data_IF_134799384428
#
_entry.id   IF_134799384428
#
_cell.length_a   1.000
_cell.length_b   1.000
_cell.length_c   1.000
_cell.angle_alpha   90.00
_cell.angle_beta   90.00
_cell.angle_gamma   90.00
#
_symmetry.space_group_name_H-M   'P 1'
#
loop_
_entity.id
_entity.type
_entity.pdbx_description
1 polymer ?
#
# COMPACT_ATOMS: atom_id res chain seq x y z
N UNK A 1 15.71 0.90 25.78
CA UNK A 1 14.87 -0.31 25.86
C UNK A 1 14.69 -0.71 24.74
N UNK A 2 14.93 -1.68 23.76
CA UNK A 2 14.35 -2.39 23.21
C UNK A 2 13.06 -3.22 23.29
N UNK A 3 11.75 -3.01 22.87
CA UNK A 3 10.90 -3.35 22.92
C UNK A 3 10.79 -4.59 21.66
N UNK A 4 10.97 -5.40 22.05
CA UNK A 4 10.51 -6.88 21.32
C UNK A 4 8.98 -6.69 21.22
N UNK A 5 8.58 -6.54 19.83
CA UNK A 5 7.59 -6.77 19.20
C UNK A 5 7.09 -8.23 18.22
N UNK A 6 6.72 -9.31 18.96
CA UNK A 6 6.73 -10.65 18.39
C UNK A 6 5.25 -11.05 19.00
N UNK A 7 4.30 -11.21 18.20
CA UNK A 7 3.50 -12.09 18.82
C UNK A 7 1.94 -11.11 19.33
N UNK A 8 1.02 -10.73 18.82
CA UNK A 8 -0.47 -11.91 18.55
C UNK A 8 -0.83 -12.28 17.67
N UNK A 9 -0.32 -13.24 17.39
CA UNK A 9 -1.27 -14.29 16.11
C UNK A 9 -1.16 -15.74 16.70
N UNK A 10 -2.33 -16.14 17.68
CA UNK A 10 -2.45 -17.32 18.22
C UNK A 10 -2.74 -18.42 17.82
N UNK A 11 -1.78 -19.22 18.23
CA UNK A 11 -1.66 -21.03 17.95
C UNK A 11 -0.44 -21.67 17.60
N UNK A 12 -0.17 -22.48 18.68
CA UNK A 12 0.58 -23.55 19.15
C UNK A 12 2.09 -23.55 18.44
N UNK A 13 2.70 -23.79 19.50
CA UNK A 13 4.37 -23.97 19.16
C UNK A 13 4.80 -25.27 18.92
N UNK A 14 5.87 -25.21 18.04
CA UNK A 14 7.11 -26.03 18.34
C UNK A 14 8.43 -25.62 18.05
N UNK A 15 8.85 -25.63 19.39
CA UNK A 15 10.38 -25.03 19.28
C UNK A 15 11.34 -25.55 18.51
N UNK A 16 12.41 -24.53 18.41
CA UNK A 16 13.60 -24.85 17.41
C UNK A 16 14.49 -24.41 17.80
N UNK A 17 15.90 -24.11 18.57
CA UNK A 17 16.19 -23.23 19.13
C UNK A 17 17.36 -22.91 18.29
N UNK A 18 17.73 -21.36 18.21
CA UNK A 18 18.27 -20.60 17.42
C UNK A 18 17.82 -18.98 17.70
N UNK A 19 18.23 -18.31 18.46
CA UNK A 19 17.78 -16.92 18.43
C UNK A 19 18.00 -16.52 16.62
N UNK A 20 16.25 -16.25 16.26
CA UNK A 20 16.19 -15.68 15.50
C UNK A 20 17.27 -14.52 15.28
N UNK A 21 17.68 -14.29 13.79
CA UNK A 21 18.27 -13.13 13.65
C UNK A 21 17.15 -12.40 13.19
N UNK A 22 17.25 -11.23 13.59
CA UNK A 22 15.48 -9.94 13.99
C UNK A 22 15.72 -9.96 12.44
N UNK A 23 14.50 -9.71 11.39
CA UNK A 23 14.36 -9.82 10.31
C UNK A 23 14.40 -8.03 10.35
N UNK A 24 15.03 -7.93 9.01
CA UNK A 24 15.36 -6.48 9.05
C UNK A 24 14.36 -5.77 7.57
N UNK A 25 13.79 -4.72 8.18
CA UNK A 25 13.03 -3.80 7.26
C UNK A 25 13.54 -2.58 6.61
N UNK A 26 13.24 -2.31 5.39
CA UNK A 26 14.10 -1.61 4.39
C UNK A 26 12.81 -0.63 3.90
N UNK A 27 13.45 0.49 3.99
CA UNK A 27 12.39 1.33 3.03
C UNK A 27 13.27 2.06 2.02
N UNK A 28 12.23 1.84 0.88
CA UNK A 28 13.40 2.76 -0.21
C UNK A 28 12.78 4.38 -0.54
N UNK A 29 13.23 4.80 -0.43
CA UNK A 29 12.80 6.38 -0.34
C UNK A 29 13.01 7.13 -1.70
N UNK A 30 11.70 6.63 -2.81
CA UNK A 30 12.02 6.84 -4.34
C UNK A 30 11.16 8.20 -4.69
N UNK A 31 10.63 8.85 -3.25
CA UNK A 31 9.92 10.07 -3.63
C UNK A 31 10.54 11.19 -3.16
N UNK A 32 10.13 12.70 -2.73
CA UNK A 32 10.73 13.50 -2.09
C UNK A 32 10.65 13.06 -0.54
N UNK A 33 12.11 13.15 -0.12
CA UNK A 33 11.99 13.00 1.51
C UNK A 33 11.34 14.46 2.17
N UNK A 34 11.16 14.01 2.97
CA UNK A 34 10.61 15.02 3.95
C UNK A 34 11.21 15.21 5.69
N UNK A 35 11.12 16.52 6.15
CA UNK A 35 12.05 16.56 7.56
C UNK A 35 10.88 15.70 8.24
N UNK A 36 11.65 15.11 9.50
CA UNK A 36 11.33 14.12 10.34
C UNK A 36 10.67 12.98 9.70
N UNK A 37 11.02 12.84 8.50
CA UNK A 37 10.21 11.69 8.04
C UNK A 37 11.50 9.83 8.31
N UNK A 38 12.49 10.25 8.14
CA UNK A 38 13.70 9.11 8.34
C UNK A 38 13.27 9.19 9.78
N UNK A 39 13.15 9.85 10.93
CA UNK A 39 13.15 9.89 12.61
C UNK A 39 12.07 9.13 12.90
N UNK A 40 10.52 9.22 11.81
CA UNK A 40 9.18 8.35 12.25
C UNK A 40 9.53 7.25 11.99
N UNK A 41 10.63 6.78 10.59
CA UNK A 41 10.70 5.57 9.58
C UNK A 41 11.22 4.66 10.31
N UNK A 42 12.30 5.44 11.83
CA UNK A 42 12.91 4.35 12.56
C UNK A 42 12.23 4.27 13.57
N UNK A 43 11.05 4.85 14.25
CA UNK A 43 10.37 5.03 15.31
C UNK A 43 9.12 3.47 15.14
N UNK A 44 8.84 3.86 13.92
CA UNK A 44 7.93 2.38 14.00
C UNK A 44 9.09 0.85 12.95
N UNK A 45 10.43 1.03 13.19
CA UNK A 45 11.10 -0.13 12.70
C UNK A 45 11.54 -0.53 11.72
N UNK A 46 11.60 0.66 10.82
CA UNK A 46 12.71 0.31 10.10
C UNK A 46 14.08 0.68 10.19
N UNK A 47 14.90 -0.60 9.53
CA UNK A 47 16.23 -0.46 10.21
C UNK A 47 17.03 -0.05 9.01
N UNK A 48 16.68 0.13 8.16
CA UNK A 48 17.49 0.79 7.33
C UNK A 48 16.83 1.76 5.56
N UNK A 49 17.47 2.78 5.27
CA UNK A 49 16.94 3.25 3.91
C UNK A 49 17.93 2.73 2.80
N UNK A 50 16.85 2.65 1.75
CA UNK A 50 17.52 2.41 0.27
C UNK A 50 17.33 3.69 -0.71
N UNK A 51 18.30 4.58 -1.08
CA UNK A 51 18.21 5.98 -1.47
C UNK A 51 18.53 5.66 -3.44
N UNK A 52 18.23 5.82 -4.17
CA UNK A 52 18.19 5.97 -5.37
C UNK A 52 19.27 7.13 -5.92
N UNK A 53 20.00 6.14 -6.31
CA UNK A 53 21.43 7.28 -6.31
C UNK A 53 22.08 6.93 -8.25
N UNK A 54 21.65 6.14 -9.06
CA UNK A 54 21.81 6.45 -10.20
C UNK A 54 20.84 5.68 -11.26
N UNK A 55 20.76 5.66 -12.56
CA UNK A 55 20.02 4.82 -13.63
C UNK A 55 21.49 4.04 -14.79
N UNK A 56 21.45 3.02 -15.09
CA UNK A 56 22.72 2.28 -15.56
C UNK A 56 21.84 1.30 -17.13
N UNK A 57 22.11 1.94 -17.92
CA UNK A 57 22.01 1.08 -19.09
C UNK A 57 22.80 0.03 -18.94
N UNK A 58 22.48 -0.77 -19.70
CA UNK A 58 23.37 -2.36 -19.95
C UNK A 58 23.73 -2.24 -22.20
N UNK A 59 24.73 -2.01 -22.28
CA UNK A 59 24.58 -2.20 -23.78
C UNK A 59 25.63 -2.69 -24.58
N UNK A 60 25.80 -3.44 -25.35
CA UNK A 60 27.37 -4.49 -25.56
C UNK A 60 27.53 -4.70 -24.88
N UNK A 61 27.07 -5.54 -23.61
CA UNK A 61 28.35 -5.82 -22.31
C UNK A 61 28.76 -4.96 -21.71
N UNK A 62 28.73 -3.53 -21.72
CA UNK A 62 29.02 -2.63 -20.97
C UNK A 62 27.73 -1.63 -20.42
N UNK A 63 28.26 -1.24 -19.27
CA UNK A 63 27.16 -0.03 -18.43
C UNK A 63 27.81 1.43 -18.41
N UNK A 64 26.58 1.90 -19.00
CA UNK A 64 26.36 3.35 -18.92
C UNK A 64 25.91 4.58 -17.81
N UNK A 65 26.22 5.24 -16.89
CA UNK A 65 25.53 5.37 -15.87
C UNK A 65 24.85 6.96 -16.27
N UNK A 66 24.20 6.88 -15.51
CA UNK A 66 23.47 8.05 -15.58
C UNK A 66 23.10 8.82 -13.88
N UNK A 67 23.72 9.53 -13.09
CA UNK A 67 23.47 10.21 -11.76
C UNK A 67 22.05 10.69 -11.70
N UNK A 68 21.44 9.98 -10.84
CA UNK A 68 20.03 11.03 -9.96
C UNK A 68 20.40 12.05 -8.98
N UNK A 69 19.59 12.97 -8.77
CA UNK A 69 19.94 13.43 -7.76
C UNK A 69 19.44 12.89 -6.43
N UNK A 70 20.40 12.50 -5.17
CA UNK A 70 19.79 12.12 -4.48
C UNK A 70 19.19 12.91 -3.27
N UNK A 71 18.01 12.12 -2.39
CA UNK A 71 17.71 13.29 -1.45
C UNK A 71 19.26 14.17 -0.51
N UNK A 72 18.80 15.26 -0.16
CA UNK A 72 19.32 16.22 0.61
C UNK A 72 20.29 15.01 2.09
N UNK A 73 21.49 14.70 1.82
CA UNK A 73 22.09 13.91 3.08
C UNK A 73 21.75 13.87 4.60
N UNK A 74 20.95 15.37 4.72
CA UNK A 74 20.82 16.20 6.48
C UNK A 74 19.56 15.26 6.99
N UNK A 75 19.05 15.08 5.58
CA UNK A 75 17.64 14.29 5.58
C UNK A 75 17.60 12.96 6.31
N UNK A 76 18.50 11.95 6.02
CA UNK A 76 18.66 10.84 5.76
C UNK A 76 19.61 10.45 7.07
N UNK A 77 20.22 11.35 7.95
CA UNK A 77 20.56 10.81 9.32
C UNK A 77 19.92 10.14 10.19
N UNK A 78 20.28 9.04 10.66
CA UNK A 78 19.48 8.68 11.93
C UNK A 78 19.13 6.36 11.28
N UNK A 79 19.66 6.43 10.36
CA UNK A 79 19.43 4.98 9.71
C UNK A 79 20.61 4.79 8.60
N UNK A 80 21.09 3.08 8.69
CA UNK A 80 21.97 3.06 7.47
C UNK A 80 21.51 3.24 6.04
N UNK A 81 22.24 3.62 4.82
CA UNK A 81 21.98 3.83 3.92
C UNK A 81 22.27 2.77 3.16
N UNK A 82 21.80 2.38 2.16
CA UNK A 82 22.03 1.47 0.87
C UNK A 82 21.65 2.19 -0.10
N UNK A 83 22.74 2.30 -1.20
CA UNK A 83 22.57 2.88 -2.22
C UNK A 83 22.13 2.14 -3.44
N UNK A 84 20.81 2.74 -4.50
CA UNK A 84 20.45 1.91 -5.30
C UNK A 84 20.46 2.52 -6.93
N UNK A 85 20.88 0.95 -7.74
CA UNK A 85 21.27 1.68 -9.18
C UNK A 85 20.18 1.09 -9.89
N UNK A 86 19.34 1.81 -10.48
CA UNK A 86 18.19 1.05 -11.49
C UNK A 86 18.91 0.66 -12.88
N UNK A 87 19.02 -0.83 -13.07
CA UNK A 87 19.86 -1.33 -14.23
C UNK A 87 18.74 -1.60 -14.88
N UNK A 88 18.66 -1.28 -16.54
CA UNK A 88 18.06 -2.21 -17.62
C UNK A 88 18.93 -1.90 -18.97
N UNK A 89 18.48 -2.94 -19.43
CA UNK A 89 19.17 -3.15 -20.85
C UNK A 89 19.12 -4.56 -21.08
N UNK A 90 20.20 -5.34 -21.87
CA UNK A 90 20.33 -6.66 -22.31
C UNK A 90 21.02 -7.36 -21.40
N UNK A 91 22.41 -7.13 -22.28
CA UNK A 91 23.49 -8.52 -21.53
C UNK A 91 24.44 -7.29 -20.81
N UNK A 92 24.97 -8.31 -19.49
CA UNK A 92 26.37 -7.20 -19.14
C UNK A 92 27.09 -7.88 -18.56
N UNK A 93 29.06 -7.78 -19.12
CA UNK A 93 29.12 -8.79 -18.84
C UNK A 93 30.02 -8.11 -17.40
N UNK A 94 30.92 -9.29 -16.45
CA UNK A 94 31.38 -9.08 -15.34
C UNK A 94 32.59 -7.79 -15.31
N UNK A 95 33.78 -8.17 -16.44
CA UNK A 95 34.94 -7.00 -16.78
C UNK A 95 33.98 -5.86 -16.94
N UNK A 96 32.83 -5.58 -17.12
CA UNK A 96 32.40 -4.09 -16.86
C UNK A 96 32.69 -3.32 -15.62
N UNK A 97 32.43 -4.36 -14.61
CA UNK A 97 32.80 -4.10 -12.77
C UNK A 97 33.60 -2.89 -12.27
N UNK A 98 34.98 -3.01 -13.15
CA UNK A 98 35.42 -1.82 -12.83
C UNK A 98 35.02 -0.45 -13.44
N UNK A 99 34.72 -0.60 -14.72
CA UNK A 99 34.26 0.89 -14.97
C UNK A 99 32.99 1.24 -14.91
N UNK A 100 32.08 0.53 -14.20
CA UNK A 100 30.79 0.88 -13.89
C UNK A 100 31.33 1.62 -12.31
N UNK A 101 32.48 0.84 -11.45
CA UNK A 101 32.32 0.99 -10.10
C UNK A 101 33.22 2.39 -10.07
N UNK A 102 33.85 3.16 -11.46
CA UNK A 102 34.65 4.25 -11.25
C UNK A 102 33.89 5.57 -11.89
N UNK A 103 32.15 4.88 -12.50
CA UNK A 103 31.53 5.96 -12.41
C UNK A 103 30.49 6.04 -11.24
N UNK A 104 30.77 5.22 -10.43
CA UNK A 104 29.45 5.09 -9.42
C UNK A 104 30.17 5.48 -7.64
N UNK A 105 31.44 5.17 -7.73
CA UNK A 105 32.07 5.19 -6.63
C UNK A 105 31.98 6.59 -6.12
N UNK A 106 32.53 7.43 -7.11
CA UNK A 106 32.48 8.62 -6.31
C UNK A 106 30.96 9.46 -6.25
N UNK A 107 30.07 9.02 -6.54
CA UNK A 107 28.77 9.53 -6.41
C UNK A 107 28.70 9.02 -5.06
N UNK A 108 28.72 7.57 -4.55
CA UNK A 108 28.90 7.46 -3.39
C UNK A 108 29.42 7.99 -2.22
N UNK A 109 30.82 8.22 -2.34
CA UNK A 109 31.64 8.90 -1.59
C UNK A 109 31.25 10.31 -1.50
N UNK A 110 30.55 11.16 -2.34
CA UNK A 110 29.81 12.28 -2.81
C UNK A 110 28.45 12.54 -1.77
N UNK A 111 27.98 11.25 -1.06
CA UNK A 111 26.68 11.66 -0.64
C UNK A 111 27.17 11.93 1.37
N UNK A 112 27.90 12.28 1.79
CA UNK A 112 28.77 12.66 3.01
C UNK A 112 28.21 11.56 4.38
N UNK A 113 28.33 10.72 3.57
CA UNK A 113 27.84 9.34 4.67
C UNK A 113 28.35 8.44 4.46
N UNK A 114 28.26 7.68 5.33
CA UNK A 114 28.99 5.55 5.03
C UNK A 114 27.66 5.28 4.45
N UNK A 115 27.70 4.68 3.52
CA UNK A 115 26.86 3.78 2.47
C UNK A 115 26.95 2.14 2.96
N UNK A 116 25.87 1.37 3.43
CA UNK A 116 26.48 0.29 4.00
C UNK A 116 25.75 -1.15 2.96
N UNK A 117 25.84 -0.48 1.75
CA UNK A 117 25.93 -1.07 0.81
C UNK A 117 25.25 -1.12 -0.76
N UNK A 118 25.03 -1.97 -1.83
CA UNK A 118 24.12 -1.27 -3.05
C UNK A 118 23.42 -2.57 -3.21
N UNK A 119 22.49 -1.89 -4.18
CA UNK A 119 21.40 -2.87 -4.80
C UNK A 119 21.36 -1.84 -6.06
N UNK A 120 21.56 -3.34 -7.01
CA UNK A 120 20.99 -3.15 -8.34
C UNK A 120 20.02 -3.55 -9.00
N UNK A 121 18.86 -2.52 -9.02
CA UNK A 121 17.76 -3.04 -8.77
C UNK A 121 17.10 -3.15 -10.42
N UNK A 122 16.40 -4.13 -10.60
CA UNK A 122 16.06 -4.29 -12.25
C UNK A 122 14.37 -4.98 -12.29
N UNK A 123 14.05 -4.50 -13.60
CA UNK A 123 12.56 -4.61 -13.92
C UNK A 123 12.29 -6.32 -14.64
N UNK A 124 13.53 -6.66 -15.35
CA UNK A 124 13.76 -8.32 -15.93
C UNK A 124 15.45 -7.85 -15.98
N UNK A 125 15.53 -8.75 -15.37
CA UNK A 125 17.47 -9.54 -15.25
C UNK A 125 18.08 -9.55 -16.01
N UNK A 126 18.67 -8.70 -16.78
CA UNK A 126 20.02 -8.63 -17.61
C UNK A 126 20.97 -9.99 -17.33
N UNK A 127 21.32 -10.70 -18.55
CA UNK A 127 22.15 -11.95 -18.46
C UNK A 127 23.38 -11.24 -17.84
N UNK A 128 23.82 -12.23 -16.82
CA UNK A 128 25.18 -12.04 -16.41
C UNK A 128 25.72 -10.34 -15.16
N UNK A 129 24.36 -9.96 -14.49
CA UNK A 129 24.38 -8.83 -13.82
C UNK A 129 24.60 -10.12 -12.14
N UNK A 130 24.59 -10.71 -12.15
CA UNK A 130 24.93 -11.21 -10.76
C UNK A 130 26.44 -11.47 -10.64
N UNK A 131 27.02 -12.07 -12.10
CA UNK A 131 28.08 -12.22 -12.03
C UNK A 131 29.15 -10.40 -12.21
N UNK A 132 28.57 -9.69 -12.40
CA UNK A 132 29.06 -8.18 -12.12
C UNK A 132 29.02 -7.93 -11.00
N UNK A 133 27.73 -8.04 -9.92
CA UNK A 133 27.50 -8.03 -9.00
C UNK A 133 28.55 -8.55 -7.59
N UNK A 134 28.70 -9.87 -8.07
CA UNK A 134 29.72 -10.55 -7.14
C UNK A 134 31.11 -9.81 -7.71
N UNK A 135 31.65 -9.05 -8.92
CA UNK A 135 32.70 -8.65 -8.77
C UNK A 135 32.73 -7.47 -8.22
N UNK A 136 31.96 -6.27 -8.62
CA UNK A 136 31.22 -5.20 -7.82
C UNK A 136 31.62 -5.45 -6.66
N UNK A 137 31.51 -6.11 -5.73
CA UNK A 137 31.18 -6.57 -4.23
C UNK A 137 32.83 -6.61 -3.57
N UNK A 138 33.29 -7.57 -4.69
CA UNK A 138 34.89 -7.82 -4.35
C UNK A 138 35.83 -6.28 -4.52
N UNK A 139 35.39 -5.69 -5.63
CA UNK A 139 36.10 -4.43 -6.10
C UNK A 139 36.01 -3.04 -4.43
N UNK A 140 34.54 -3.23 -4.80
CA UNK A 140 33.78 -2.21 -4.08
C UNK A 140 34.34 -2.00 -2.48
N UNK A 141 34.40 -3.36 -1.95
CA UNK A 141 34.60 -3.90 -0.88
C UNK A 141 33.05 -4.06 0.27
N UNK A 142 31.94 -4.03 -0.30
CA UNK A 142 30.72 -3.66 0.25
C UNK A 142 29.95 -4.84 -0.17
N UNK A 143 28.96 -4.89 0.89
CA UNK A 143 28.13 -5.83 0.18
C UNK A 143 27.23 -4.98 -1.27
N UNK A 144 26.99 -6.45 -2.16
CA UNK A 144 25.82 -5.70 -3.31
C UNK A 144 24.66 -6.66 -3.54
N UNK A 145 23.72 -6.22 -3.62
CA UNK A 145 22.61 -7.12 -3.88
C UNK A 145 21.75 -6.95 -5.01
N UNK A 146 21.32 -7.76 -5.73
CA UNK A 146 20.82 -7.95 -7.15
C UNK A 146 19.36 -8.07 -6.77
N UNK A 147 18.18 -6.88 -6.97
CA UNK A 147 16.85 -6.89 -6.95
C UNK A 147 16.30 -6.85 -8.16
N UNK A 148 15.40 -7.56 -8.42
CA UNK A 148 14.33 -8.21 -9.45
C UNK A 148 13.03 -9.10 -9.68
N UNK A 149 12.39 -9.07 -10.47
CA UNK A 149 10.99 -10.27 -10.30
C UNK A 149 11.81 -11.54 -9.74
N UNK A 150 10.80 -11.74 -8.83
CA UNK A 150 11.46 -13.05 -8.44
C UNK A 150 11.30 -14.59 -9.28
N UNK A 151 10.79 -14.41 -10.01
CA UNK A 151 10.78 -15.46 -11.55
C UNK A 151 12.09 -15.71 -12.29
N UNK A 152 12.53 -14.63 -12.71
CA UNK A 152 13.74 -14.28 -13.28
C UNK A 152 14.81 -14.75 -12.56
N UNK A 153 14.75 -14.13 -11.42
CA UNK A 153 15.79 -14.71 -10.01
C UNK A 153 15.73 -16.37 -10.31
N UNK A 154 14.48 -17.02 -10.03
CA UNK A 154 14.99 -18.28 -9.80
C UNK A 154 15.56 -18.90 -10.93
N UNK A 155 15.29 -18.22 -12.67
CA UNK A 155 15.56 -19.12 -13.75
C UNK A 155 17.14 -18.80 -13.75
N UNK A 156 17.93 -17.11 -13.52
CA UNK A 156 19.37 -17.29 -13.88
C UNK A 156 20.28 -17.50 -12.21
N UNK A 157 19.65 -17.81 -11.03
CA UNK A 157 20.60 -18.32 -9.68
C UNK A 157 20.76 -20.00 -9.90
N UNK A 158 19.20 -20.92 -11.00
CA UNK A 158 19.56 -22.08 -11.03
C UNK A 158 21.10 -22.81 -12.29
N UNK A 159 21.27 -21.36 -13.18
CA UNK A 159 22.08 -21.26 -14.43
C UNK A 159 23.69 -21.19 -13.69
N UNK A 160 23.75 -20.23 -12.38
CA UNK A 160 24.64 -19.14 -12.37
C UNK A 160 24.52 -18.92 -10.68
N UNK A 161 25.26 -19.30 -9.74
CA UNK A 161 24.92 -19.61 -8.39
C UNK A 161 25.95 -18.58 -7.71
N UNK A 162 25.27 -17.26 -7.73
CA UNK A 162 25.85 -16.08 -6.94
C UNK A 162 26.80 -15.94 -5.67
N UNK A 163 28.16 -16.09 -6.09
CA UNK A 163 29.01 -15.83 -4.73
C UNK A 163 28.89 -14.03 -3.77
N UNK A 164 28.69 -14.09 -2.92
CA UNK A 164 28.38 -13.02 -2.06
C UNK A 164 27.48 -11.76 -2.22
N UNK A 165 26.58 -12.47 -3.30
CA UNK A 165 25.59 -11.20 -3.61
C UNK A 165 24.27 -11.59 -3.09
N UNK A 166 23.61 -10.84 -2.34
CA UNK A 166 22.30 -11.04 -1.61
C UNK A 166 21.21 -10.39 -2.66
N UNK A 167 19.70 -11.20 -2.77
CA UNK A 167 19.11 -11.08 -3.47
C UNK A 167 17.67 -10.47 -2.71
N UNK A 168 17.42 -9.94 -3.44
CA UNK A 168 15.99 -8.55 -3.45
C UNK A 168 14.90 -9.14 -4.54
N UNK A 169 13.74 -10.36 -4.10
CA UNK A 169 13.04 -10.22 -4.92
C UNK A 169 11.68 -9.99 -4.98
N UNK A 170 11.35 -9.82 -6.04
CA UNK A 170 10.11 -8.75 -6.13
C UNK A 170 8.50 -9.79 -6.71
N UNK A 171 8.33 -10.04 -6.04
CA UNK A 171 6.75 -10.76 -5.82
C UNK A 171 5.71 -10.35 -5.11
N UNK A 172 5.54 -9.24 -4.46
CA UNK A 172 4.66 -8.51 -3.53
C UNK A 172 4.53 -7.25 -3.82
N UNK A 173 2.80 -7.05 -3.41
CA UNK A 173 2.85 -5.55 -3.93
C UNK A 173 1.71 -5.06 -5.27
N UNK A 174 2.08 -3.97 -4.98
CA UNK A 174 1.51 -3.47 -6.48
C UNK A 174 2.64 -3.37 -7.18
N UNK A 175 3.30 -4.12 -7.78
CA UNK A 175 4.08 -4.71 -8.85
C UNK A 175 4.29 -3.87 -9.89
N UNK A 176 2.92 -3.62 -10.74
CA UNK A 176 2.80 -2.94 -11.98
C UNK A 176 2.92 -1.44 -11.93
N UNK A 177 2.77 -0.76 -10.57
CA UNK A 177 3.06 0.18 -10.31
C UNK A 177 4.57 0.56 -10.73
N UNK A 178 5.40 0.20 -10.72
CA UNK A 178 7.14 0.25 -11.12
C UNK A 178 7.32 -0.27 -12.22
N UNK A 179 6.51 -0.86 -12.83
CA UNK A 179 6.63 -1.51 -14.56
C UNK A 179 7.44 -2.86 -13.87
N UNK A 180 6.92 -3.59 -13.05
CA UNK A 180 7.18 -5.11 -12.64
C UNK A 180 6.34 -6.18 -13.44
N UNK A 181 6.46 -7.41 -14.12
CA UNK A 181 5.36 -7.78 -13.99
C UNK A 181 4.32 -8.30 -12.48
N UNK A 182 2.99 -8.13 -13.39
CA UNK A 182 2.29 -8.47 -12.40
C UNK A 182 1.92 -10.37 -11.89
N UNK A 183 1.61 -10.30 -10.66
CA UNK A 183 2.22 -11.51 -9.78
C UNK A 183 0.83 -11.83 -8.89
N UNK A 184 -0.10 -12.54 -8.96
CA UNK A 184 -1.12 -12.98 -8.07
C UNK A 184 -0.61 -13.00 -6.30
N UNK A 185 -1.64 -12.61 -5.42
CA UNK A 185 -1.18 -13.53 -4.50
C UNK A 185 -0.65 -15.12 -4.22
N UNK A 186 -1.22 -15.97 -4.81
CA UNK A 186 -0.97 -17.26 -5.02
C UNK A 186 0.29 -17.56 -5.53
N UNK A 187 0.72 -17.05 -6.80
CA UNK A 187 1.74 -17.20 -7.74
C UNK A 187 3.26 -16.51 -6.77
N UNK A 188 2.97 -15.60 -6.00
CA UNK A 188 4.24 -14.45 -5.34
C UNK A 188 4.29 -15.91 -4.14
N UNK A 189 3.62 -16.39 -3.46
CA UNK A 189 3.54 -17.77 -2.29
C UNK A 189 4.44 -18.49 -2.90
N UNK A 190 4.23 -18.92 -4.09
CA UNK A 190 4.61 -19.76 -4.64
C UNK A 190 6.46 -19.80 -4.84
N UNK A 191 6.34 -18.38 -5.52
CA UNK A 191 7.84 -17.84 -5.88
C UNK A 191 8.85 -17.53 -4.91
N UNK A 192 8.25 -17.14 -3.98
CA UNK A 192 8.89 -16.84 -2.80
C UNK A 192 9.46 -18.25 -2.00
N UNK A 193 8.46 -19.22 -1.84
CA UNK A 193 9.35 -20.39 -1.26
C UNK A 193 10.10 -20.91 -2.79
N UNK A 194 9.79 -20.77 -3.66
CA UNK A 194 10.89 -21.66 -4.81
C UNK A 194 12.25 -20.53 -4.32
N UNK A 195 12.12 -19.34 -4.20
CA UNK A 195 13.29 -18.36 -3.81
C UNK A 195 13.91 -18.57 -2.69
N UNK A 196 13.29 -19.14 -1.64
CA UNK A 196 14.11 -19.59 -0.27
C UNK A 196 14.83 -21.17 -0.89
N UNK A 197 14.65 -21.68 -1.67
CA UNK A 197 15.38 -22.76 -1.81
C UNK A 197 16.39 -22.78 -2.69
N UNK A 198 17.29 -21.64 -3.18
CA UNK A 198 17.53 -21.51 -4.41
C UNK A 198 19.28 -21.58 -3.35
N UNK A 199 19.14 -21.50 -2.45
CA UNK A 199 20.76 -21.20 -1.76
C UNK A 199 21.10 -20.49 -0.93
N UNK A 200 21.03 -18.80 -2.01
CA UNK A 200 21.31 -17.48 -1.24
C UNK A 200 20.49 -17.25 -0.52
N UNK A 201 21.04 -16.53 0.69
CA UNK A 201 19.67 -15.59 1.41
C UNK A 201 19.17 -14.48 0.69
N UNK A 202 17.77 -13.78 0.92
CA UNK A 202 17.36 -12.98 0.44
C UNK A 202 16.46 -11.88 0.69
N UNK A 203 16.00 -11.00 0.31
CA UNK A 203 14.64 -10.36 1.29
C UNK A 203 13.77 -10.34 0.62
N UNK A 204 12.33 -9.94 0.59
CA UNK A 204 11.18 -9.76 -0.15
C UNK A 204 11.07 -8.39 -0.17
N UNK A 205 10.76 -8.33 -1.73
CA UNK A 205 10.41 -6.62 -1.69
C UNK A 205 8.95 -6.65 -1.78
N UNK A 206 8.12 -5.39 -0.99
CA UNK A 206 6.95 -5.46 -1.08
C UNK A 206 6.72 -4.08 -2.17
N UNK A 207 6.22 -3.81 -2.73
CA UNK A 207 5.85 -2.28 -3.53
C UNK A 207 4.22 -2.32 -3.38
N UNK A 208 5.01 -1.06 -2.50
CA UNK A 208 3.43 -0.32 -1.81
C UNK A 208 3.18 1.06 -2.48
N UNK A 209 3.88 1.21 -4.22
CA UNK A 209 3.50 2.45 -4.59
C UNK A 209 2.13 2.38 -5.39
N UNK A 210 1.31 3.31 -5.28
CA UNK A 210 0.27 3.59 -5.93
C UNK A 210 0.24 4.19 -7.50
N UNK A 211 -0.32 3.85 -8.17
CA UNK A 211 -0.82 4.00 -9.76
C UNK A 211 -1.73 5.13 -9.67
N UNK A 212 -1.97 6.23 -10.10
CA UNK A 212 -2.94 6.94 -10.58
C UNK A 212 -3.34 7.91 -11.71
N UNK A 213 -3.75 7.04 -12.75
CA UNK A 213 -4.20 7.29 -14.43
C UNK A 213 -5.46 7.84 -15.11
N UNK A 214 -4.98 9.08 -15.42
CA UNK A 214 -4.17 10.61 -15.30
C UNK A 214 -3.90 10.85 -13.99
N UNK A 215 -2.83 11.51 -14.07
CA UNK A 215 -2.69 12.50 -12.65
C UNK A 215 -3.94 13.47 -12.43
N UNK A 216 -3.93 13.43 -10.86
CA UNK A 216 -5.16 14.01 -10.12
C UNK A 216 -4.75 15.39 -10.40
N UNK A 217 -5.69 16.52 -10.52
CA UNK A 217 -5.06 18.18 -10.28
C UNK A 217 -4.45 18.14 -9.03
N UNK A 218 -2.97 18.80 -8.68
CA UNK A 218 -2.04 18.56 -7.40
C UNK A 218 -2.79 19.62 -6.30
N UNK A 219 -2.87 19.46 -5.16
CA UNK A 219 -3.17 20.77 -3.94
C UNK A 219 -4.26 20.46 -3.93
N UNK A 220 -5.32 19.77 -4.20
CA UNK A 220 -6.23 18.90 -3.88
C UNK A 220 -6.82 17.74 -3.40
N UNK A 221 -7.95 17.58 -2.56
CA UNK A 221 -8.01 16.52 -1.58
C UNK A 221 -8.17 15.57 -2.72
N UNK A 222 -7.87 14.85 -3.04
CA UNK A 222 -8.08 13.29 -4.23
C UNK A 222 -9.77 12.81 -3.95
N UNK A 223 -9.98 12.38 -2.77
CA UNK A 223 -11.15 11.73 -1.75
C UNK A 223 -12.16 12.69 -2.67
N UNK A 224 -12.43 13.52 -2.69
CA UNK A 224 -13.30 14.42 -2.76
C UNK A 224 -13.91 14.26 -4.06
N UNK A 225 -12.72 14.15 -5.07
CA UNK A 225 -12.78 14.17 -6.60
C UNK A 225 -13.60 12.81 -7.26
N UNK A 226 -12.56 11.84 -6.47
CA UNK A 226 -13.67 10.17 -7.22
C UNK A 226 -14.81 9.90 -6.24
N UNK A 227 -15.23 10.56 -5.23
CA UNK A 227 -16.31 10.79 -4.61
C UNK A 227 -17.90 10.86 -5.86
N UNK A 228 -17.38 11.75 -6.72
CA UNK A 228 -18.49 12.21 -7.68
C UNK A 228 -17.99 10.73 -9.04
N UNK A 229 -16.92 10.26 -8.73
CA UNK A 229 -16.99 9.38 -9.92
C UNK A 229 -17.77 8.16 -9.94
N UNK A 230 -18.37 7.38 -10.52
CA UNK A 230 -18.81 6.14 -10.97
C UNK A 230 -17.47 4.96 -10.70
N UNK A 231 -17.71 4.26 -10.07
CA UNK A 231 -17.12 3.07 -9.79
C UNK A 231 -17.26 1.80 -10.78
N UNK A 232 -16.08 1.15 -11.14
CA UNK A 232 -15.66 -0.21 -12.22
C UNK A 232 -14.48 -0.80 -11.71
N UNK A 233 -15.12 -2.06 -11.12
CA UNK A 233 -13.45 -2.98 -10.56
C UNK A 233 -13.19 -3.37 -12.16
N UNK A 234 -12.03 -3.53 -12.30
CA UNK A 234 -11.96 -4.01 -13.20
C UNK A 234 -10.58 -5.64 -13.04
N UNK A 235 -9.92 -6.14 -13.82
CA UNK A 235 -8.97 -7.47 -13.24
C UNK A 235 -7.55 -6.93 -12.98
N UNK A 236 -7.24 -5.39 -13.28
CA UNK A 236 -5.57 -5.09 -13.32
C UNK A 236 -5.59 -3.87 -11.88
N UNK A 237 -6.58 -3.36 -11.78
CA UNK A 237 -7.14 -2.32 -10.92
C UNK A 237 -8.38 -1.78 -10.95
N UNK A 238 -8.85 -0.64 -9.72
CA UNK A 238 -10.24 -0.09 -10.09
C UNK A 238 -10.07 1.42 -11.40
N UNK A 239 -11.11 1.43 -11.56
CA UNK A 239 -11.69 2.55 -12.61
C UNK A 239 -12.78 2.95 -12.55
N UNK A 240 -12.29 4.65 -12.01
CA UNK A 240 -13.30 5.42 -11.84
C UNK A 240 -13.63 6.92 -13.15
N UNK A 241 -14.79 6.73 -13.52
CA UNK A 241 -15.55 7.47 -14.55
C UNK A 241 -16.59 8.84 -14.06
N UNK A 242 -15.88 10.21 -14.61
CA UNK A 242 -16.84 11.10 -14.45
C UNK A 242 -17.92 11.24 -15.54
N UNK A 243 -19.21 10.42 -15.00
CA UNK A 243 -20.24 10.91 -16.17
C UNK A 243 -20.92 12.30 -16.06
N UNK A 244 -20.17 13.51 -15.19
CA UNK A 244 -20.61 14.49 -15.56
C UNK A 244 -19.22 15.30 -15.42
N UNK A 245 -19.30 16.38 -15.57
CA UNK A 245 -18.34 17.55 -14.89
C UNK A 245 -18.31 17.34 -13.34
N UNK A 246 -16.94 16.61 -12.33
CA UNK A 246 -16.89 16.60 -11.04
C UNK A 246 -15.62 17.51 -10.87
N UNK A 247 -16.17 18.47 -10.01
CA UNK A 247 -15.84 19.44 -9.59
C UNK A 247 -15.57 19.46 -7.77
N UNK A 248 -14.14 19.85 -7.33
CA UNK A 248 -13.99 19.56 -5.59
C UNK A 248 -12.60 20.58 -5.47
N UNK A 249 -12.84 21.59 -4.32
CA UNK A 249 -11.90 22.44 -3.90
C UNK A 249 -11.43 23.31 -5.10
N UNK A 250 -11.98 23.79 -6.47
CA UNK A 250 -11.44 24.50 -7.16
C UNK A 250 -10.62 23.93 -8.26
N UNK A 251 -10.72 22.47 -8.52
CA UNK A 251 -10.07 21.47 -9.29
C UNK A 251 -11.47 21.11 -9.86
N UNK A 252 -11.87 20.68 -11.35
CA UNK A 252 -12.36 19.86 -12.16
C UNK A 252 -11.89 18.83 -13.03
N UNK A 253 -12.56 17.40 -12.96
CA UNK A 253 -12.20 16.53 -13.99
C UNK A 253 -14.11 16.61 -15.17
N UNK A 254 -13.53 16.86 -16.40
CA UNK A 254 -14.72 17.29 -17.61
C UNK A 254 -15.48 15.37 -17.26
N UNK A 255 -16.60 15.67 -17.90
CA UNK A 255 -17.01 14.31 -18.12
C UNK A 255 -16.86 13.59 -19.11
N UNK A 256 -16.23 12.07 -19.40
CA UNK A 256 -15.81 11.13 -20.08
C UNK A 256 -14.60 10.84 -19.54
N UNK A 257 -13.83 11.42 -18.38
CA UNK A 257 -12.83 11.30 -17.71
C UNK A 257 -12.80 9.89 -17.29
N UNK A 258 -11.98 8.76 -17.58
CA UNK A 258 -11.65 8.00 -16.92
C UNK A 258 -10.16 8.06 -15.85
N UNK A 259 -10.44 7.80 -14.66
CA UNK A 259 -9.27 7.32 -13.93
C UNK A 259 -9.01 5.78 -13.55
N UNK A 260 -8.08 5.24 -13.73
CA UNK A 260 -7.25 4.36 -13.60
C UNK A 260 -6.60 4.36 -12.22
N UNK A 261 -7.00 3.39 -11.00
CA UNK A 261 -6.56 3.28 -9.71
C UNK A 261 -5.82 2.10 -9.42
N UNK A 262 -4.53 2.27 -9.40
CA UNK A 262 -3.73 0.75 -9.09
C UNK A 262 -3.36 1.37 -7.05
N UNK A 263 -4.62 0.68 -6.58
CA UNK A 263 -3.91 1.66 -4.99
C UNK A 263 -3.41 0.37 -4.16
N UNK A 264 -2.89 0.68 -3.43
CA UNK A 264 -2.07 0.00 -2.65
C UNK A 264 -2.47 0.33 -1.08
N UNK A 265 -2.88 -0.79 0.06
CA UNK A 265 -3.23 -0.04 1.14
C UNK A 265 -2.62 -0.78 2.36
N UNK A 266 -2.82 -0.60 3.34
CA UNK A 266 -2.56 -1.60 4.90
C UNK A 266 -2.68 -2.94 4.78
N UNK A 267 -4.43 -3.39 4.07
CA UNK A 267 -4.86 -4.79 4.08
C UNK A 267 -3.92 -4.94 3.36
N UNK A 268 -4.05 -4.87 2.26
CA UNK A 268 -2.66 -5.55 1.39
C UNK A 268 -1.70 -5.52 1.80
N UNK A 269 -0.82 -4.72 2.38
CA UNK A 269 0.28 -4.77 3.69
C UNK A 269 0.19 -6.02 4.21
N UNK A 270 -1.00 -5.57 5.05
CA UNK A 270 -0.89 -6.97 6.02
C UNK A 270 -0.62 -8.48 5.28
N UNK A 271 -1.66 -8.71 4.04
CA UNK A 271 -1.80 -9.70 3.62
C UNK A 271 -0.29 -10.08 2.95
N UNK A 272 0.14 -9.19 2.49
CA UNK A 272 1.44 -9.58 1.89
C UNK A 272 2.57 -10.18 2.62
N UNK A 273 2.52 -9.36 3.44
CA UNK A 273 3.67 -10.01 4.98
C UNK A 273 3.34 -10.80 5.90
N UNK A 274 1.88 -11.60 5.50
CA UNK A 274 1.40 -12.63 5.72
C UNK A 274 1.69 -13.53 4.89
N UNK A 275 2.07 -13.50 3.52
CA UNK A 275 2.52 -14.50 2.52
C UNK A 275 4.36 -14.38 2.33
N UNK A 276 4.39 -13.56 3.20
CA UNK A 276 6.35 -13.18 3.17
C UNK A 276 7.25 -13.94 4.13
N UNK A 277 6.05 -13.80 5.24
CA UNK A 277 6.38 -13.97 7.09
C UNK A 277 6.17 -15.79 7.48
N UNK A 278 5.10 -16.06 6.50
CA UNK A 278 4.13 -17.20 6.49
C UNK A 278 3.98 -18.51 5.30
N UNK A 279 4.42 -19.64 5.43
CA UNK A 279 5.28 -20.48 6.39
C UNK A 279 6.91 -19.40 6.37
N UNK A 280 7.50 -20.27 7.41
CA UNK A 280 8.71 -19.57 8.37
C UNK A 280 9.77 -19.92 6.65
N UNK A 281 10.22 -18.80 6.60
CA UNK A 281 11.70 -19.21 5.23
C UNK A 281 13.23 -19.18 5.65
N UNK A 282 13.67 -20.18 5.49
CA UNK A 282 15.49 -20.27 6.00
C UNK A 282 16.11 -19.34 6.14
N UNK A 283 16.34 -18.67 4.97
CA UNK A 283 16.88 -17.56 3.77
C UNK A 283 16.65 -16.60 4.06
N UNK A 284 15.40 -16.11 4.59
CA UNK A 284 14.58 -14.82 4.21
C UNK A 284 15.57 -13.62 5.56
N UNK A 285 16.05 -12.51 5.09
CA UNK A 285 16.91 -11.48 5.93
C UNK A 285 16.20 -10.74 6.09
N UNK A 286 15.06 -10.60 5.86
CA UNK A 286 13.66 -9.30 6.06
C UNK A 286 13.31 -8.91 4.44
N UNK A 287 12.55 -7.71 4.81
CA UNK A 287 11.64 -6.74 3.87
C UNK A 287 12.28 -6.18 3.53
N UNK A 288 11.62 -5.20 1.82
CA UNK A 288 11.84 -4.00 1.46
C UNK A 288 10.60 -3.47 1.17
N UNK A 289 9.69 -1.96 1.68
CA UNK A 289 9.05 -1.79 1.65
C UNK A 289 9.65 -0.52 0.03
N UNK A 290 8.62 -0.82 -1.02
CA UNK A 290 9.49 -0.11 -2.16
C UNK A 290 8.47 0.59 -3.12
N UNK A 291 8.36 2.09 -3.20
CA UNK A 291 7.69 2.71 -3.40
C UNK A 291 7.66 4.20 -3.01
N UNK A 292 6.60 4.98 -3.48
CA UNK A 292 6.94 6.50 -3.15
C UNK A 292 5.73 6.19 -2.38
N UNK A 293 5.77 6.88 -1.12
CA UNK A 293 4.46 6.88 0.25
C UNK A 293 4.33 8.46 0.17
N UNK A 294 2.96 9.09 -0.68
CA UNK A 294 2.47 10.24 -0.73
C UNK A 294 2.45 10.70 0.76
N UNK A 295 2.04 11.89 0.98
CA UNK A 295 1.43 12.37 2.09
C UNK A 295 -0.19 12.43 2.19
N UNK A 296 -0.75 12.29 3.21
CA UNK A 296 -1.98 12.54 3.40
C UNK A 296 -2.49 13.61 3.34
N UNK A 297 -3.44 14.17 1.93
CA UNK A 297 -4.66 13.44 1.77
C UNK A 297 -3.66 13.11 0.36
N UNK A 298 -4.17 11.81 0.05
CA UNK A 298 -3.93 11.21 -1.35
C UNK A 298 -4.08 9.45 -1.48
N UNK A 299 -4.40 9.19 -2.60
CA UNK A 299 -5.40 7.90 -3.06
C UNK A 299 -4.59 6.82 -2.67
N UNK A 300 -4.71 5.94 -1.88
CA UNK A 300 -4.69 4.74 -1.41
C UNK A 300 -3.14 4.75 -0.22
N UNK A 301 -2.08 4.16 -0.14
CA UNK A 301 -1.65 4.14 0.88
C UNK A 301 -0.39 5.40 1.00
N UNK A 302 -0.72 6.21 2.16
CA UNK A 302 -0.23 7.37 2.36
C UNK A 302 1.05 6.93 3.04
N UNK A 303 2.08 8.07 3.67
CA UNK A 303 3.04 8.09 4.68
C UNK A 303 2.14 7.93 5.92
N UNK A 304 1.17 8.67 6.74
CA UNK A 304 0.68 8.29 7.63
C UNK A 304 0.11 7.16 7.80
N UNK A 305 -0.58 6.30 6.78
CA UNK A 305 -1.21 5.03 6.83
C UNK A 305 0.03 3.97 7.38
N UNK A 306 0.89 4.59 6.84
CA UNK A 306 2.37 3.56 6.61
C UNK A 306 3.30 3.51 8.26
N UNK A 307 3.26 4.63 8.40
CA UNK A 307 3.41 4.90 10.08
C UNK A 307 2.48 4.13 11.08
N UNK A 308 1.42 4.68 10.79
CA UNK A 308 0.31 3.96 11.68
C UNK A 308 -0.23 2.64 12.14
N UNK A 309 0.17 2.13 10.56
CA UNK A 309 -0.01 0.28 10.45
C UNK A 309 1.28 -0.34 10.86
N UNK A 310 2.42 0.06 10.72
CA UNK A 310 3.52 0.06 11.50
C UNK A 310 4.17 0.21 13.07
N UNK A 311 2.85 1.24 13.50
CA UNK A 311 2.79 1.53 14.92
C UNK A 311 2.07 0.13 15.38
N UNK A 312 1.30 -0.65 14.94
CA UNK A 312 0.14 -1.63 15.04
C UNK A 312 -1.56 -1.25 14.90
N UNK A 313 -1.41 0.21 14.51
CA UNK A 313 -2.79 0.48 13.66
C UNK A 313 -3.42 -0.11 12.93
N UNK A 314 -4.97 -0.36 12.66
CA UNK A 314 -5.17 -0.84 11.47
C UNK A 314 -5.97 -1.83 11.19
N UNK A 315 -5.30 -2.76 9.61
CA UNK A 315 -5.86 -2.07 8.87
C UNK A 315 -6.76 -1.55 8.37
N UNK A 316 -7.91 -1.44 8.92
CA UNK A 316 -9.34 -0.88 8.91
C UNK A 316 -10.14 0.10 9.12
N UNK A 317 -10.52 0.72 8.25
CA UNK A 317 -11.13 2.51 8.95
C UNK A 317 -12.03 2.25 10.20
N UNK A 318 -12.24 2.96 10.98
CA UNK A 318 -13.00 2.90 12.23
C UNK A 318 -13.87 4.02 11.90
N UNK A 319 -14.92 3.76 11.40
CA UNK A 319 -16.07 4.78 10.89
C UNK A 319 -16.81 4.98 12.03
N UNK A 320 -17.51 6.35 12.12
CA UNK A 320 -18.32 6.48 13.38
C UNK A 320 -19.46 7.76 12.71
N UNK A 321 -20.60 7.16 13.12
CA UNK A 321 -21.54 8.00 12.54
C UNK A 321 -22.21 8.59 13.00
N UNK A 322 -22.42 10.30 12.74
CA UNK A 322 -22.64 11.35 13.42
C UNK A 322 -23.79 11.32 12.49
N UNK A 323 -25.20 11.78 13.63
CA UNK A 323 -26.41 12.02 13.26
C UNK A 323 -27.24 13.65 13.65
N UNK A 324 -27.22 14.06 12.80
CA UNK A 324 -27.93 15.42 13.24
C UNK A 324 -29.66 15.27 12.35
N UNK A 325 -30.51 15.86 13.26
CA UNK A 325 -31.81 16.37 12.93
C UNK A 325 -32.11 17.05 12.54
N UNK A 326 -32.38 17.38 11.35
CA UNK A 326 -32.55 18.77 10.52
C UNK A 326 -34.29 19.37 10.61
N UNK A 327 -34.94 18.52 10.91
CA UNK A 327 -36.13 18.62 11.59
C UNK A 327 -36.56 17.54 12.31
N UNK A 328 -37.75 17.21 13.31
CA UNK A 328 -38.38 16.49 13.89
C UNK A 328 -38.58 14.99 13.68
N UNK A 329 -38.34 15.06 12.31
CA UNK A 329 -38.96 13.45 11.61
C UNK A 329 -37.63 13.49 10.66
N UNK A 330 -36.69 14.46 10.29
CA UNK A 330 -35.86 14.36 9.31
C UNK A 330 -34.53 14.34 9.40
N UNK A 331 -33.68 12.97 9.55
CA UNK A 331 -31.82 12.46 9.84
C UNK A 331 -31.44 13.23 9.24
N UNK A 332 -29.94 13.70 9.00
CA UNK A 332 -28.86 13.98 7.86
C UNK A 332 -27.86 12.94 9.10
N UNK A 333 -27.57 11.81 7.96
CA UNK A 333 -26.62 10.88 8.32
C UNK A 333 -24.84 11.22 7.55
N UNK A 334 -23.68 11.34 8.65
CA UNK A 334 -22.83 11.19 8.36
C UNK A 334 -21.77 10.34 8.60
N UNK A 335 -21.05 9.85 7.60
CA UNK A 335 -19.66 9.03 8.46
C UNK A 335 -18.83 9.84 8.39
N UNK A 336 -17.94 9.70 9.83
CA UNK A 336 -16.57 10.04 10.07
C UNK A 336 -15.50 8.96 9.88
N UNK A 337 -14.43 9.02 9.60
CA UNK A 337 -13.42 8.22 9.48
C UNK A 337 -12.46 9.30 10.10
N UNK A 338 -11.81 8.63 11.30
CA UNK A 338 -10.91 9.36 12.16
C UNK A 338 -9.56 9.10 12.04
N UNK A 339 -9.12 7.45 11.07
CA UNK A 339 -8.25 6.83 10.82
C UNK A 339 -7.67 7.16 9.52
N UNK A 340 -6.03 6.77 9.27
CA UNK A 340 -5.19 7.28 8.00
C UNK A 340 -5.84 5.73 7.52
N UNK A 341 -7.11 4.39 7.26
CA UNK A 341 -7.05 3.59 6.39
C UNK A 341 -8.21 4.01 5.97
N UNK A 342 -8.30 3.73 4.54
CA UNK A 342 -9.82 4.06 3.46
C UNK A 342 -10.33 2.67 3.76
N UNK A 343 -11.33 2.85 3.17
CA UNK A 343 -12.05 1.48 2.86
C UNK A 343 -11.49 0.92 1.33
N UNK A 344 -11.56 0.07 0.58
CA UNK A 344 -11.61 -0.10 -0.86
C UNK A 344 -12.88 0.73 -1.21
N UNK A 345 -12.60 0.44 -2.73
CA UNK A 345 -13.71 0.91 -3.31
C UNK A 345 -14.35 0.16 -3.39
N UNK A 346 -16.02 -0.33 -3.72
CA UNK A 346 -16.98 -1.14 -3.62
C UNK A 346 -18.51 -0.24 -4.17
N UNK A 347 -19.02 -0.77 -4.95
CA UNK A 347 -19.95 -1.00 -5.21
C UNK A 347 -21.20 -0.75 -4.09
N UNK A 348 -21.10 -2.26 -3.45
CA UNK A 348 -22.02 -2.72 -2.62
C UNK A 348 -21.23 -3.56 -1.00
N UNK A 349 -19.65 -3.20 -1.54
CA UNK A 349 -19.24 -3.94 -0.25
C UNK A 349 -18.47 -2.71 0.76
N UNK A 350 -19.44 -1.52 1.00
CA UNK A 350 -19.10 -1.05 1.79
C UNK A 350 -20.93 -0.43 2.02
N UNK A 351 -21.03 -0.49 3.57
CA UNK A 351 -22.76 0.14 3.44
C UNK A 351 -22.76 0.39 5.28
N UNK A 352 -23.73 0.95 5.44
CA UNK A 352 -24.06 1.75 6.50
C UNK A 352 -25.84 1.16 7.09
N UNK A 353 -25.90 0.16 7.77
CA UNK A 353 -26.78 0.11 8.19
C UNK A 353 -27.47 0.76 9.50
N UNK A 354 -28.72 1.31 9.15
CA UNK A 354 -29.46 2.48 9.95
C UNK A 354 -30.62 1.67 10.49
N UNK A 355 -30.89 1.02 11.72
CA UNK A 355 -31.65 0.73 12.34
C UNK A 355 -32.75 1.43 13.25
N UNK A 356 -33.72 1.72 13.11
CA UNK A 356 -34.76 2.37 14.51
C UNK A 356 -35.49 1.56 14.06
N UNK A 357 -36.54 2.27 15.25
CA UNK A 357 -37.78 1.64 15.77
C UNK A 357 -38.44 2.66 16.13
N UNK A 358 -40.11 2.01 15.77
CA UNK A 358 -41.62 3.07 16.36
C UNK A 358 -42.05 3.82 15.26
N UNK A 359 -41.54 4.03 13.83
CA UNK A 359 -42.08 4.89 12.71
C UNK A 359 -41.17 3.99 11.87
N UNK A 360 -41.59 4.05 10.46
CA UNK A 360 -41.48 3.94 8.79
C UNK A 360 -40.59 5.04 8.55
N UNK A 361 -39.28 4.80 7.54
CA UNK A 361 -39.30 5.82 6.67
C UNK A 361 -39.99 6.36 5.70
N UNK A 362 -40.05 7.74 5.30
CA UNK A 362 -41.05 7.98 5.12
C UNK A 362 -40.10 8.24 3.30
N UNK A 363 -38.97 9.20 3.26
CA UNK A 363 -38.14 9.22 2.03
C UNK A 363 -36.71 8.54 2.87
N UNK A 364 -35.58 8.90 1.45
CA UNK A 364 -33.85 8.67 1.38
C UNK A 364 -33.73 9.10 0.96
N UNK A 365 -33.17 10.38 0.48
CA UNK A 365 -32.23 11.46 0.07
C UNK A 365 -30.90 11.41 -0.07
N UNK A 366 -30.13 10.47 -0.89
CA UNK A 366 -29.12 10.03 -1.13
C UNK A 366 -27.75 11.16 -1.44
N UNK A 367 -26.88 11.67 -0.51
CA UNK A 367 -25.88 12.54 -0.71
C UNK A 367 -24.70 11.89 -1.21
N UNK A 368 -23.68 11.42 -0.58
CA UNK A 368 -22.64 10.89 -0.86
C UNK A 368 -23.13 9.36 -1.29
N UNK A 369 -24.09 9.19 -0.88
CA UNK A 369 -24.59 7.52 -0.84
C UNK A 369 -24.43 6.89 -2.44
N UNK A 370 -24.49 5.55 -2.53
CA UNK A 370 -24.29 5.23 -3.68
C UNK A 370 -25.81 4.63 -3.96
N UNK A 371 -26.48 3.96 -3.23
CA UNK A 371 -27.95 3.50 -2.63
C UNK A 371 -28.32 3.50 -1.59
N UNK A 372 -29.59 2.94 -1.75
CA UNK A 372 -30.35 2.78 -0.03
C UNK A 372 -31.14 1.48 -0.39
N UNK A 373 -31.23 0.74 0.26
CA UNK A 373 -31.82 -0.66 0.77
C UNK A 373 -32.82 -0.22 1.84
N UNK A 374 -34.20 -0.98 1.83
CA UNK A 374 -35.20 -1.38 3.13
C UNK A 374 -35.40 -2.93 3.49
N UNK A 375 -34.98 -3.18 4.33
CA UNK A 375 -35.03 -4.47 5.03
C UNK A 375 -34.97 -4.34 6.53
N UNK A 376 -34.65 -5.81 7.15
CA UNK A 376 -34.97 -6.29 8.47
C UNK A 376 -33.21 -6.84 8.71
N UNK A 377 -33.27 -6.48 9.62
CA UNK A 377 -32.07 -7.48 10.39
C UNK A 377 -32.42 -8.83 11.29
N UNK A 378 -32.05 -9.88 10.31
CA UNK A 378 -32.04 -11.34 10.92
C UNK A 378 -31.28 -12.20 10.27
N UNK A 379 -30.74 -12.81 10.78
CA UNK A 379 -29.19 -12.88 10.99
C UNK A 379 -28.36 -11.66 10.06
N UNK A 380 -28.99 -11.85 8.91
CA UNK A 380 -28.45 -11.15 8.04
C UNK A 380 -29.74 -9.95 7.69
N UNK A 381 -28.69 -9.30 6.96
CA UNK A 381 -29.71 -8.18 6.46
C UNK A 381 -30.92 -8.71 4.97
N UNK A 382 -32.21 -8.98 5.74
CA UNK A 382 -33.46 -9.41 4.74
C UNK A 382 -34.11 -7.87 3.83
N UNK A 383 -34.23 -8.40 2.58
CA UNK A 383 -35.08 -6.92 1.87
C UNK A 383 -36.25 -7.33 2.25
N UNK A 384 -37.10 -5.69 2.93
CA UNK A 384 -38.91 -5.97 2.59
C UNK A 384 -38.93 -4.21 2.05
N UNK A 385 -40.33 -4.28 1.61
CA UNK A 385 -41.05 -3.08 1.71
C UNK A 385 -40.41 -1.82 2.21
N UNK A 386 -40.75 -0.25 2.34
CA UNK A 386 -40.20 0.24 2.74
C UNK A 386 -41.22 0.39 4.39
N UNK A 387 -42.37 0.10 4.40
CA UNK A 387 -43.42 -0.03 5.68
C UNK A 387 -43.09 -0.79 6.24
N UNK A 388 -42.38 -1.89 6.15
CA UNK A 388 -42.07 -3.29 6.73
C UNK A 388 -41.02 -3.37 7.57
N UNK A 389 -40.02 -2.13 6.72
CA UNK A 389 -38.32 -1.88 6.89
C UNK A 389 -37.83 -1.64 8.66
N UNK A 390 -37.71 -2.25 9.36
CA UNK A 390 -36.57 -1.35 10.69
C UNK A 390 -35.81 -0.99 10.42
N UNK A 391 -34.51 -1.13 9.05
CA UNK A 391 -32.75 -0.72 8.97
C UNK A 391 -33.35 -0.08 7.60
N UNK A 392 -32.98 0.75 7.06
CA UNK A 392 -32.18 1.32 5.91
C UNK A 392 -30.66 0.50 5.64
N UNK A 393 -30.24 0.28 4.61
CA UNK A 393 -29.07 -0.49 4.22
C UNK A 393 -28.57 1.43 3.55
N UNK A 394 -27.35 1.86 3.41
CA UNK A 394 -26.90 2.92 2.71
C UNK A 394 -25.82 2.34 1.99
N UNK A 395 -25.29 2.62 0.79
CA UNK A 395 -24.33 1.80 0.15
C UNK A 395 -23.08 3.16 0.33
N UNK A 396 -22.04 2.94 0.15
CA UNK A 396 -20.88 3.77 0.14
C UNK A 396 -19.88 2.90 -1.10
N UNK A 397 -19.45 4.27 -1.75
CA UNK A 397 -18.62 3.72 -2.86
C UNK A 397 -16.84 3.87 -2.05
N UNK A 398 -17.01 4.26 -0.76
CA UNK A 398 -15.76 4.20 -0.22
C UNK A 398 -15.68 5.47 0.96
N UNK A 399 -15.05 4.70 2.09
CA UNK A 399 -14.80 5.53 3.28
C UNK A 399 -13.63 5.83 3.60
N UNK A 400 -13.33 7.24 2.99
CA UNK A 400 -12.24 7.73 2.77
C UNK A 400 -11.52 7.97 4.11
N UNK A 401 -9.90 8.36 4.70
CA UNK A 401 -9.59 8.31 5.61
C UNK A 401 -9.61 10.03 6.46
N UNK A 402 -9.61 9.85 7.50
CA UNK A 402 -9.48 11.43 8.10
C UNK A 402 -10.63 12.64 7.68
N UNK A 403 -11.64 11.48 7.15
CA UNK A 403 -12.70 12.59 6.40
C UNK A 403 -14.04 12.22 7.17
N UNK A 404 -15.05 13.53 6.71
CA UNK A 404 -16.78 13.14 7.01
C UNK A 404 -17.64 13.45 5.75
N UNK A 405 -18.14 12.19 5.58
CA UNK A 405 -19.01 12.14 4.25
C UNK A 405 -20.42 12.47 4.14
N UNK A 406 -20.95 13.05 3.73
CA UNK A 406 -22.62 13.21 4.17
C UNK A 406 -23.22 12.20 3.08
N UNK A 407 -23.88 11.49 4.04
CA UNK A 407 -24.27 9.95 2.98
C UNK A 407 -25.47 10.32 2.68
N UNK A 408 -26.54 10.50 3.97
CA UNK A 408 -28.24 10.73 3.26
C UNK A 408 -28.59 11.45 4.38
N UNK A 409 -29.75 11.86 3.74
CA UNK A 409 -30.97 12.09 4.51
C UNK A 409 -32.42 11.64 4.60
N UNK A 410 -32.62 11.23 5.64
CA UNK A 410 -33.56 10.02 6.19
C UNK A 410 -34.49 10.35 6.65
N UNK A 411 -35.59 10.64 6.19
CA UNK A 411 -37.37 11.47 6.63
C UNK A 411 -38.19 9.76 6.92
N UNK A 412 -38.27 10.39 8.28
CA UNK A 412 -39.64 9.48 8.68
C UNK A 412 -40.38 9.63 8.98
N UNK A 413 -42.02 9.21 8.66
CA UNK A 413 -43.28 9.21 9.44
C UNK A 413 -43.15 9.99 10.72
N UNK A 414 -42.65 9.92 11.60
CA UNK A 414 -42.46 10.07 12.63
C UNK A 414 -40.65 10.00 13.72
N UNK A 415 -41.12 10.44 14.54
CA UNK A 415 -39.17 10.57 15.34
C UNK A 415 -39.31 9.28 15.75
N UNK A 416 -38.46 8.20 15.27
CA UNK A 416 -37.95 6.88 15.53
C UNK A 416 -37.62 6.94 17.92
N UNK A 417 -38.01 5.96 17.96
CA UNK A 417 -37.83 5.79 19.22
C UNK A 417 -36.53 5.79 20.01
N UNK A 418 -35.27 4.91 18.78
CA UNK A 418 -34.60 4.82 19.00
C UNK A 418 -33.87 4.24 17.17
N UNK A 419 -32.08 4.77 17.02
CA UNK A 419 -31.53 5.04 16.25
C UNK A 419 -30.46 4.10 16.59
N UNK A 420 -29.87 3.31 16.15
CA UNK A 420 -28.71 2.28 16.05
C UNK A 420 -27.89 2.62 14.50
N UNK A 421 -26.51 1.65 14.56
CA UNK A 421 -25.42 2.13 13.49
C UNK A 421 -24.86 0.76 13.14
N UNK A 422 -24.81 -0.40 12.25
CA UNK A 422 -23.59 -0.79 12.00
C UNK A 422 -23.20 -0.52 10.42
N UNK A 423 -21.93 -0.78 10.57
CA UNK A 423 -20.97 -0.25 9.14
C UNK A 423 -20.51 -1.49 9.17
N UNK A 424 -20.16 -1.60 7.73
CA UNK A 424 -19.38 -2.87 6.72
C UNK A 424 -18.82 -2.19 6.03
N UNK A 425 -17.59 -2.47 5.75
CA UNK A 425 -16.73 -1.81 4.61
C UNK A 425 -15.93 -2.95 4.11
N UNK A 426 -15.56 -2.90 3.01
CA UNK A 426 -14.65 -4.34 2.61
C UNK A 426 -13.15 -3.71 2.07
N UNK A 427 -11.85 -3.94 2.85
CA UNK A 427 -10.73 -3.74 2.39
C UNK A 427 -10.13 -4.24 1.10
N UNK A 428 -8.81 -3.39 0.90
CA UNK A 428 -7.91 -3.85 -0.13
C UNK A 428 -7.40 -5.06 -0.44
N UNK A 429 -7.40 -6.05 0.84
CA UNK A 429 -7.52 -7.52 0.45
C UNK A 429 -8.26 -8.27 0.35
N UNK A 430 -9.61 -7.31 0.43
CA UNK A 430 -10.75 -8.33 -0.32
C UNK A 430 -11.73 -9.22 1.07
N UNK A 431 -11.10 -9.08 2.04
CA UNK A 431 -11.65 -9.03 3.70
C UNK A 431 -13.23 -7.62 4.04
N UNK A 432 -13.88 -7.90 4.91
CA UNK A 432 -14.68 -7.78 4.90
C UNK A 432 -14.47 -7.00 6.91
N UNK A 433 -14.81 -5.97 7.07
CA UNK A 433 -14.17 -5.47 8.37
C UNK A 433 -15.93 -4.30 8.92
N UNK A 434 -16.12 -5.07 9.81
CA UNK A 434 -17.52 -3.92 10.05
C UNK A 434 -18.07 -4.67 11.64
N UNK A 435 -19.14 -3.95 11.94
CA UNK A 435 -19.82 -3.96 13.19
C UNK A 435 -20.44 -2.55 13.87
N UNK A 436 -20.99 -2.91 15.06
CA UNK A 436 -22.03 -1.56 15.70
C UNK A 436 -20.91 -0.13 15.70
N UNK A 437 -21.19 0.32 15.03
CA UNK A 437 -20.38 1.71 14.90
C UNK A 437 -21.53 2.77 16.24
N UNK A 438 -20.72 3.72 16.84
CA UNK A 438 -21.31 4.54 17.53
C UNK A 438 -21.72 5.67 16.80
N UNK A 439 -23.08 5.86 17.60
CA UNK A 439 -23.79 7.19 17.04
C UNK A 439 -23.91 8.43 17.70
N UNK A 440 -22.74 9.08 17.18
CA UNK A 440 -22.96 10.61 17.86
C UNK A 440 -24.42 11.53 17.19
N UNK A 441 -25.06 11.97 18.38
CA UNK A 441 -25.50 13.10 17.95
C UNK A 441 -25.12 14.64 17.96
N UNK A 442 -24.72 15.26 16.37
CA UNK A 442 -24.98 16.16 16.40
C UNK A 442 -25.75 16.90 17.25
N UNK A 443 -25.05 18.10 18.00
CA UNK A 443 -26.14 19.31 18.62
C UNK A 443 -25.80 20.30 17.72
#
# INVERSE_FOLDING_TARGET
MRHAWLVVLVGTAVAVAGEPSALEHRLWLLGKVRPGQVEQARQVGVDALVVPLAEAEARGGELSVRLTLPPDPGLLHGLPVWAAVWVSGEEVKKEAAEGFWNQLGPAIRGLGMPVKGLVLATRALPPGLLSLASELSRLAQMPVEVGAPAQDLLQQVKNESPKGVGLVAFALGNLSALGFPHVTPQDAAELLAAVDELGPSFRGAVVVANRVAPALPEGQNPWELVQGMDYQPTGEGDVLLARSTVSASGASLPAGTNVTLLAYDAARLQRDLGLLLRPVRQRLLGWDSVGELPPAPALGFTWEAFVAFLSGEGPAPRPVVKIQWESPTTLKVSLQNPTPFASAFATTGNFLDLTFSGTEVRDVTLLAGSGADFGKLAPGFVRAPRGAASVVRLYLKVVPPQSTVDVATVSFLSRPKEIGARCTVRLGDGREAGGPVPTQQGK
#
